data_IF_082178926366
#
_entry.id   IF_082178926366
#
_cell.length_a   1.000
_cell.length_b   1.000
_cell.length_c   1.000
_cell.angle_alpha   90.00
_cell.angle_beta   90.00
_cell.angle_gamma   90.00
#
_symmetry.space_group_name_H-M   'P 1'
#
loop_
_entity.id
_entity.type
_entity.pdbx_description
1 polymer ?
#
# COMPACT_ATOMS: atom_id res chain seq x y z
N UNK A 1 -7.94 0.91 7.01
CA UNK A 1 -7.60 0.03 5.35
C UNK A 1 -8.80 1.23 4.50
N UNK A 2 -9.87 1.18 4.58
CA UNK A 2 -11.06 1.34 3.36
C UNK A 2 -10.38 3.09 3.48
N UNK A 3 -9.69 4.15 4.37
CA UNK A 3 -9.78 5.25 4.43
C UNK A 3 -9.15 5.59 3.55
N UNK A 4 -8.00 4.77 3.26
CA UNK A 4 -6.51 4.61 2.96
C UNK A 4 -6.68 4.48 1.56
N UNK A 5 -7.91 3.42 0.95
CA UNK A 5 -8.26 3.18 -0.27
C UNK A 5 -8.49 3.80 -1.00
N UNK A 6 -10.09 4.71 -0.50
CA UNK A 6 -10.91 5.54 -1.16
C UNK A 6 -9.77 7.00 -1.22
N UNK A 7 -8.87 7.36 0.00
CA UNK A 7 -7.88 8.41 -0.48
C UNK A 7 -7.21 8.52 -1.54
N UNK A 8 -6.42 7.13 -1.80
CA UNK A 8 -5.90 7.11 -2.72
C UNK A 8 -6.09 7.17 -3.76
N UNK A 9 -7.45 6.11 -4.07
CA UNK A 9 -7.97 5.66 -5.07
C UNK A 9 -9.04 6.99 -5.53
N UNK A 10 -9.14 8.25 -5.14
CA UNK A 10 -10.18 9.30 -4.86
C UNK A 10 -10.64 9.68 -6.68
N UNK A 11 -10.01 9.16 -7.42
CA UNK A 11 -10.15 9.94 -8.79
C UNK A 11 -10.93 8.83 -9.48
N UNK A 12 -10.72 7.27 -8.97
CA UNK A 12 -10.68 6.43 -9.82
C UNK A 12 -11.54 5.23 -9.01
N UNK A 13 -13.18 5.77 -8.70
CA UNK A 13 -13.89 5.24 -7.57
C UNK A 13 -14.51 3.70 -8.33
N UNK A 14 -14.34 3.33 -9.50
CA UNK A 14 -14.54 2.01 -9.67
C UNK A 14 -13.81 1.19 -9.57
N UNK A 15 -12.24 1.36 -10.13
CA UNK A 15 -11.36 0.67 -9.21
C UNK A 15 -11.26 0.34 -7.69
N UNK A 16 -11.24 1.34 -7.20
CA UNK A 16 -11.94 1.41 -5.67
C UNK A 16 -12.46 -0.18 -5.25
N UNK A 17 -13.69 0.18 -6.02
CA UNK A 17 -14.27 -0.57 -5.90
C UNK A 17 -14.22 -2.33 -5.98
N UNK A 18 -13.57 -1.92 -7.53
CA UNK A 18 -13.00 -3.13 -7.99
C UNK A 18 -11.72 -3.80 -7.55
N UNK A 19 -11.23 -3.86 -6.68
CA UNK A 19 -9.97 -3.89 -5.70
C UNK A 19 -10.05 -4.47 -4.46
N UNK A 20 -9.70 -5.78 -4.69
CA UNK A 20 -9.80 -6.76 -3.20
C UNK A 20 -8.60 -6.91 -2.61
N UNK A 21 -8.89 -6.80 -1.16
CA UNK A 21 -7.79 -6.49 -0.19
C UNK A 21 -7.89 -7.31 1.48
N UNK A 22 -6.85 -8.25 1.48
CA UNK A 22 -7.19 -9.46 2.36
C UNK A 22 -5.90 -8.80 3.58
N UNK A 23 -6.53 -8.00 4.79
CA UNK A 23 -5.43 -7.65 5.74
C UNK A 23 -5.10 -9.02 6.74
N UNK A 24 -4.20 -9.37 6.69
CA UNK A 24 -3.59 -10.92 8.20
C UNK A 24 -2.62 -10.20 8.58
N UNK A 25 -2.66 -10.37 10.14
CA UNK A 25 -1.84 -10.10 11.21
C UNK A 25 -0.88 -11.23 11.47
N UNK A 26 0.62 -11.10 11.25
CA UNK A 26 1.18 -12.53 11.42
C UNK A 26 2.51 -12.10 11.94
N UNK A 27 3.19 -13.50 13.12
CA UNK A 27 4.41 -13.11 13.47
C UNK A 27 5.41 -13.48 12.58
N UNK A 28 6.78 -13.09 12.71
CA UNK A 28 7.48 -13.74 12.22
C UNK A 28 7.78 -13.86 10.45
N UNK A 29 7.56 -12.27 10.26
CA UNK A 29 7.17 -12.17 8.51
C UNK A 29 8.33 -11.77 7.55
N UNK A 30 9.55 -11.64 8.41
CA UNK A 30 10.93 -10.74 8.21
C UNK A 30 11.06 -9.26 7.70
N UNK A 31 9.68 -8.80 8.06
CA UNK A 31 9.68 -7.44 7.26
C UNK A 31 8.55 -6.74 8.74
N UNK A 32 8.32 -5.87 8.55
CA UNK A 32 6.59 -4.78 9.13
C UNK A 32 5.24 -4.60 8.27
N UNK A 33 5.77 -5.49 7.19
CA UNK A 33 4.39 -5.60 6.43
C UNK A 33 4.99 -5.60 5.27
N UNK A 34 4.13 -6.30 4.17
CA UNK A 34 4.26 -7.32 2.84
C UNK A 34 2.88 -6.97 2.21
N UNK A 35 3.35 -6.57 0.59
CA UNK A 35 2.32 -7.04 -0.32
C UNK A 35 2.28 -7.23 -1.32
N UNK A 36 1.33 -8.64 -1.03
CA UNK A 36 1.04 -9.71 -2.38
C UNK A 36 -0.14 -9.40 -3.51
N UNK A 37 0.84 -9.37 -4.51
CA UNK A 37 0.10 -9.59 -5.98
C UNK A 37 -0.79 -11.33 -5.68
N UNK A 38 -2.17 -11.25 -5.66
CA UNK A 38 -3.05 -12.70 -5.58
C UNK A 38 -3.05 -13.37 -7.21
N UNK A 39 -3.46 -12.43 -8.16
CA UNK A 39 -4.07 -12.38 -9.35
C UNK A 39 -2.61 -12.38 -10.47
N UNK A 40 -2.57 -12.80 -11.61
CA UNK A 40 -1.99 -12.74 -12.99
C UNK A 40 -2.20 -11.56 -13.77
N UNK A 41 -2.80 -10.77 -13.48
CA UNK A 41 -3.30 -9.72 -14.13
C UNK A 41 -2.01 -8.50 -15.03
N UNK A 42 -2.29 -7.93 -15.36
CA UNK A 42 -1.70 -6.59 -15.92
C UNK A 42 -2.09 -5.31 -15.03
N UNK A 43 -3.45 -5.72 -15.01
CA UNK A 43 -3.81 -4.36 -13.96
C UNK A 43 -4.44 -5.62 -12.93
N UNK A 44 -3.35 -5.84 -11.73
CA UNK A 44 -4.56 -6.71 -10.83
C UNK A 44 -5.19 -6.14 -9.85
N UNK A 45 -5.77 -7.10 -9.41
CA UNK A 45 -7.59 -6.49 -8.53
C UNK A 45 -7.42 -7.20 -6.85
N UNK A 46 -6.62 -8.30 -7.06
CA UNK A 46 -6.37 -9.51 -5.71
C UNK A 46 -5.25 -8.86 -5.04
N UNK A 47 -5.01 -8.60 -3.53
CA UNK A 47 -3.89 -8.39 -3.00
C UNK A 47 -3.91 -8.72 -1.42
N UNK A 48 -2.76 -9.18 -1.39
CA UNK A 48 -3.02 -9.55 0.28
C UNK A 48 -1.59 -8.81 1.00
N UNK A 49 -2.38 -8.02 1.88
CA UNK A 49 -1.02 -7.57 3.19
C UNK A 49 -1.01 -8.16 3.95
N UNK A 50 0.43 -8.63 4.42
CA UNK A 50 0.62 -9.19 5.82
C UNK A 50 1.20 -7.84 6.32
N UNK A 51 0.95 -7.76 7.66
CA UNK A 51 1.46 -7.22 8.74
C UNK A 51 2.09 -7.97 10.26
N UNK A 52 3.32 -7.05 10.76
CA UNK A 52 3.34 -7.85 11.93
C UNK A 52 2.78 -7.31 13.05
N UNK A 53 2.34 -8.69 13.50
CA UNK A 53 1.23 -8.29 14.66
C UNK A 53 1.92 -7.70 16.09
N UNK A 54 3.46 -7.82 16.24
CA UNK A 54 3.89 -7.54 17.36
C UNK A 54 4.21 -5.77 17.26
N UNK A 55 4.08 -5.37 16.21
CA UNK A 55 4.10 -3.69 16.42
C UNK A 55 3.12 -2.82 17.05
N UNK A 56 3.59 -1.71 17.23
CA UNK A 56 2.26 -1.03 18.23
C UNK A 56 1.78 -0.40 16.94
N UNK A 57 0.51 0.22 17.52
CA UNK A 57 -0.65 1.17 16.86
C UNK A 57 -0.05 1.84 15.90
N UNK A 58 0.63 2.08 16.02
CA UNK A 58 1.03 4.05 15.23
C UNK A 58 2.01 2.91 14.47
N UNK A 59 2.61 2.51 14.37
CA UNK A 59 3.58 1.14 13.47
C UNK A 59 2.77 0.24 12.59
N UNK A 60 1.50 -0.17 13.29
CA UNK A 60 1.01 -1.10 12.49
C UNK A 60 0.21 -0.07 11.49
N UNK A 61 -0.51 1.08 11.42
CA UNK A 61 -1.37 1.81 11.30
C UNK A 61 -0.15 2.45 9.69
N UNK A 62 1.23 3.02 10.35
CA UNK A 62 1.82 3.44 9.22
C UNK A 62 2.18 2.04 7.86
N UNK A 63 2.44 1.16 8.56
CA UNK A 63 2.90 0.05 7.81
C UNK A 63 1.61 -0.35 6.78
N UNK A 64 0.25 -0.53 7.66
CA UNK A 64 -0.97 -0.87 6.59
C UNK A 64 -0.74 0.82 5.36
N UNK A 65 -0.65 1.54 6.04
CA UNK A 65 -0.42 3.08 4.95
C UNK A 65 0.54 2.41 3.75
N UNK A 66 1.56 2.35 4.48
CA UNK A 66 2.65 2.14 3.36
C UNK A 66 2.01 0.89 2.25
N UNK A 67 1.82 0.13 2.59
CA UNK A 67 1.46 -1.29 2.01
C UNK A 67 0.32 -1.30 0.81
N UNK A 68 -0.57 -0.12 1.55
CA UNK A 68 -1.79 0.46 1.08
C UNK A 68 -1.48 0.92 -0.95
N UNK A 69 -0.38 1.77 -0.52
CA UNK A 69 0.62 2.71 -1.76
C UNK A 69 1.09 1.37 -2.68
N UNK A 70 1.60 0.74 -2.28
CA UNK A 70 2.04 -0.54 -3.03
C UNK A 70 0.18 -0.87 -3.69
N UNK A 71 -0.62 -1.44 -3.07
CA UNK A 71 -2.00 -1.75 -3.93
C UNK A 71 -2.32 -0.52 -4.76
N UNK A 72 -2.19 0.54 -4.47
CA UNK A 72 -3.01 1.51 -5.45
C UNK A 72 -1.43 1.37 -6.61
N UNK A 73 -0.41 1.43 -6.63
CA UNK A 73 0.71 1.62 -7.89
C UNK A 73 0.36 0.50 -8.89
N UNK A 74 0.33 -1.02 -8.31
CA UNK A 74 -0.39 -2.34 -8.85
C UNK A 74 -1.69 -2.08 -9.57
N UNK A 75 -2.79 -1.71 -8.93
CA UNK A 75 -4.08 -1.99 -9.45
C UNK A 75 -4.31 -0.60 -10.34
N UNK A 76 -3.51 0.60 -10.55
CA UNK A 76 -3.44 1.51 -11.08
C UNK A 76 -2.50 0.99 -12.50
N UNK A 77 -2.09 0.44 -12.82
CA UNK A 77 -0.83 -0.58 -13.74
C UNK A 77 0.23 0.48 -13.77
N UNK A 78 0.60 1.18 -12.68
CA UNK A 78 1.95 2.30 -12.51
C UNK A 78 2.82 1.31 -11.67
N UNK A 79 3.05 0.11 -11.43
CA UNK A 79 4.14 -0.81 -10.90
C UNK A 79 3.75 -2.05 -11.25
N UNK A 80 4.34 -3.12 -11.92
CA UNK A 80 4.66 -4.25 -12.14
C UNK A 80 5.72 -5.08 -11.94
N UNK A 81 5.45 -6.38 -11.14
CA UNK A 81 6.18 -7.17 -10.78
C UNK A 81 6.38 -8.58 -12.09
N UNK A 82 7.43 -8.17 -12.49
CA UNK A 82 7.84 -9.53 -13.54
C UNK A 82 8.30 -10.88 -12.74
N UNK A 83 7.79 -12.21 -13.87
CA UNK A 83 7.91 -13.46 -12.98
C UNK A 83 9.65 -13.50 -12.43
N UNK A 84 10.71 -12.82 -13.09
CA UNK A 84 11.82 -12.92 -13.49
C UNK A 84 12.73 -11.72 -12.37
N UNK A 85 11.64 -11.60 -11.25
CA UNK A 85 12.04 -10.84 -10.29
C UNK A 85 12.32 -8.81 -10.47
N UNK A 86 11.82 -8.62 -11.76
CA UNK A 86 12.21 -7.46 -12.45
C UNK A 86 11.04 -6.87 -11.71
N UNK A 87 10.57 -4.83 -11.91
CA UNK A 87 9.92 -4.34 -11.94
C UNK A 87 9.84 -3.21 -12.75
N UNK A 88 8.66 -2.70 -13.35
CA UNK A 88 8.38 -1.77 -13.75
C UNK A 88 7.69 -0.41 -13.39
N UNK A 89 8.19 0.18 -13.35
CA UNK A 89 7.20 1.48 -12.57
C UNK A 89 7.81 3.01 -13.32
N UNK A 90 6.05 3.56 -13.65
CA UNK A 90 5.93 4.45 -14.75
C UNK A 90 7.02 4.54 -15.81
N UNK A 91 6.61 3.32 -16.42
CA UNK A 91 7.46 3.10 -17.71
C UNK A 91 8.51 2.62 -18.15
N UNK A 92 9.52 2.51 -16.80
CA UNK A 92 10.74 2.35 -16.68
C UNK A 92 10.97 0.98 -15.66
N UNK A 93 12.11 0.18 -16.91
CA UNK A 93 12.44 -1.09 -15.87
C UNK A 93 13.39 -1.26 -15.27
N UNK A 94 13.26 -1.89 -14.11
CA UNK A 94 14.36 -1.77 -12.99
C UNK A 94 14.62 -3.48 -12.49
N UNK A 95 15.82 -4.29 -12.57
CA UNK A 95 16.45 -4.79 -12.63
C UNK A 95 16.01 -5.65 -11.19
N UNK A 96 16.48 -7.14 -11.17
CA UNK A 96 15.77 -7.72 -10.09
C UNK A 96 17.08 -7.48 -8.95
N UNK A 97 17.85 -6.79 -9.04
CA UNK A 97 18.82 -6.31 -8.30
C UNK A 97 19.37 -5.09 -7.50
N UNK A 98 18.16 -4.14 -8.27
CA UNK A 98 17.89 -3.27 -7.68
C UNK A 98 17.61 -3.29 -5.88
N UNK A 99 18.50 -2.46 -5.77
CA UNK A 99 18.42 -1.86 -3.78
C UNK A 99 16.97 -1.31 -3.67
N UNK A 100 16.65 -1.87 -2.58
CA UNK A 100 15.56 -0.91 -1.62
C UNK A 100 15.10 0.06 -2.07
N UNK A 101 16.32 0.60 -1.79
CA UNK A 101 16.69 2.45 -1.01
C UNK A 101 16.32 3.02 -3.19
N UNK A 102 17.04 2.24 -4.19
CA UNK A 102 16.63 2.73 -5.25
C UNK A 102 15.58 2.64 -5.91
N UNK A 103 14.72 2.06 -5.38
CA UNK A 103 13.70 1.43 -5.78
C UNK A 103 12.36 3.07 -5.83
N UNK A 104 11.96 3.83 -7.00
CA UNK A 104 11.33 5.28 -6.59
C UNK A 104 10.15 4.65 -6.20
N UNK A 105 9.58 3.42 -6.46
CA UNK A 105 7.70 2.91 -5.82
C UNK A 105 8.27 3.10 -4.23
N UNK A 106 9.55 2.60 -3.83
CA UNK A 106 9.44 2.51 -2.33
C UNK A 106 9.26 4.01 -1.71
N UNK A 107 10.01 4.56 -2.55
CA UNK A 107 10.34 6.05 -2.09
C UNK A 107 8.87 6.95 -1.85
N UNK A 108 8.24 6.81 -3.04
CA UNK A 108 6.50 6.96 -3.33
C UNK A 108 5.96 6.64 -1.99
N UNK A 109 6.00 5.34 -1.59
CA UNK A 109 5.11 4.84 -0.07
C UNK A 109 5.58 5.36 0.86
N UNK A 110 6.75 5.87 0.80
CA UNK A 110 7.87 6.72 2.29
C UNK A 110 6.53 7.78 2.15
N UNK A 111 6.95 8.26 1.18
CA UNK A 111 6.19 9.90 1.26
C UNK A 111 4.80 9.98 1.50
N UNK A 112 4.29 9.06 0.82
CA UNK A 112 2.10 8.82 0.89
C UNK A 112 1.98 8.10 2.11
N UNK A 113 2.67 7.34 3.05
CA UNK A 113 2.25 7.28 3.98
C UNK A 113 2.57 7.85 5.00
N UNK A 114 3.10 8.42 5.42
CA UNK A 114 3.01 9.87 6.29
C UNK A 114 1.85 11.00 6.22
N UNK A 115 1.58 11.23 4.96
CA UNK A 115 0.64 12.10 4.33
C UNK A 115 -0.63 11.54 4.78
N UNK A 116 -0.90 9.95 4.32
CA UNK A 116 -2.13 9.46 4.80
C UNK A 116 -2.06 9.19 6.06
N UNK A 117 -1.45 8.50 7.12
CA UNK A 117 -1.55 8.69 8.11
C UNK A 117 -1.70 10.11 8.81
N UNK A 118 -1.23 11.10 8.29
CA UNK A 118 -1.28 12.49 9.13
C UNK A 118 -2.97 12.78 8.74
N UNK A 119 -3.24 12.38 7.52
CA UNK A 119 -4.99 13.02 7.13
C UNK A 119 -6.02 12.02 8.08
N UNK A 120 -5.79 10.76 8.26
CA UNK A 120 -6.34 9.80 9.12
C UNK A 120 -6.26 10.66 11.00
N UNK A 121 -5.53 10.73 11.39
CA UNK A 121 -4.84 11.32 12.70
C UNK A 121 -6.02 12.49 12.42
N UNK A 122 -6.00 14.01 11.76
CA UNK A 122 -6.68 14.85 11.13
C UNK A 122 -8.07 14.33 11.20
N UNK A 123 -8.54 13.64 10.55
CA UNK A 123 -9.43 12.85 10.64
C UNK A 123 -10.56 12.65 11.79
N UNK A 124 -9.93 11.51 12.76
CA UNK A 124 -9.78 11.37 14.28
C UNK A 124 -10.06 12.34 14.91
N UNK A 125 -8.95 13.45 15.06
CA UNK A 125 -9.75 14.51 15.78
C UNK A 125 -11.04 15.62 15.48
N UNK A 126 -11.61 15.48 13.90
CA UNK A 126 -12.57 16.25 13.32
C UNK A 126 -13.77 15.63 13.90
N UNK A 127 -14.11 14.26 13.87
CA UNK A 127 -14.93 13.51 14.78
C UNK A 127 -14.91 13.75 16.01
N UNK A 128 -13.84 13.46 16.84
CA UNK A 128 -13.95 13.75 17.96
C UNK A 128 -14.75 15.54 18.70
N UNK A 129 -14.17 15.84 17.90
CA UNK A 129 -14.41 17.71 18.13
C UNK A 129 -15.87 17.90 17.50
N UNK A 130 -16.44 16.92 16.42
CA UNK A 130 -18.23 17.14 15.96
C UNK A 130 -18.94 16.29 17.21
N UNK A 131 -18.37 15.45 18.15
CA UNK A 131 -19.28 14.48 19.37
C UNK A 131 -18.97 14.85 20.40
N UNK A 132 -18.33 16.45 20.26
CA UNK A 132 -18.42 17.00 21.90
C UNK A 132 -19.48 18.08 21.56
#
# INVERSE_FOLDING_TARGET
>A
MNFFRDRLFRERHRLALNTYVEVKLKRDIGADGWCYVEDDDLRPREFTIQLDKTLDEMSLLTTLAHEMVHVWQYASGRLRLYQDGRHRFEGRVYGSDTKYLDRPWEGEAYELEEVLVNEWLERGKKCIQSAA
#
